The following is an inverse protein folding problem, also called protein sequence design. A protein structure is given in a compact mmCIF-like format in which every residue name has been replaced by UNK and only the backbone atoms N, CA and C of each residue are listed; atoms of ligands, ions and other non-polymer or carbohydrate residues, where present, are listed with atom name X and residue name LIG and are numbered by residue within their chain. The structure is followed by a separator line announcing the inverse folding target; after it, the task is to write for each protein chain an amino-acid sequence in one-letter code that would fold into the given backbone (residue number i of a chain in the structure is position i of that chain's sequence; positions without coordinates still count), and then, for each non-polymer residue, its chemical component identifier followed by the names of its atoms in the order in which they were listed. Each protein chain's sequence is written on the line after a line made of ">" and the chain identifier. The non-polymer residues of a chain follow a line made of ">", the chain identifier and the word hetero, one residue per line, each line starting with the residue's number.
data_IF_143061010721
#
_entry.id   IF_143061010721
#
_cell.length_a   1.000
_cell.length_b   1.000
_cell.length_c   1.000
_cell.angle_alpha   90.00
_cell.angle_beta   90.00
_cell.angle_gamma   90.00
#
_symmetry.space_group_name_H-M   'P 1'
#
loop_
_entity.id
_entity.type
_entity.pdbx_description
1 polymer ?
#
# COMPACT_ATOMS: atom_id res chain seq x y z
N UNK A 1 3.51 32.92 -17.33
CA UNK A 1 2.32 33.03 -17.35
C UNK A 1 2.09 32.14 -15.92
N UNK A 2 3.14 31.41 -15.72
CA UNK A 2 2.92 30.40 -14.44
C UNK A 2 3.07 31.26 -12.87
N UNK A 3 3.46 32.52 -12.78
CA UNK A 3 4.20 33.28 -11.56
C UNK A 3 3.16 34.01 -11.39
N UNK A 4 2.20 34.72 -11.64
CA UNK A 4 1.49 35.66 -11.41
C UNK A 4 0.13 35.16 -10.60
N UNK A 5 0.19 33.82 -10.27
CA UNK A 5 -1.23 33.33 -9.57
C UNK A 5 -0.69 33.00 -8.42
N UNK A 6 -1.35 34.09 -7.55
CA UNK A 6 -0.85 34.39 -5.79
C UNK A 6 -1.61 33.66 -5.27
N UNK A 7 -3.24 33.26 -5.78
CA UNK A 7 -4.28 32.01 -5.53
C UNK A 7 -3.52 30.49 -5.44
N UNK A 8 -2.50 30.24 -5.84
CA UNK A 8 -1.52 28.78 -6.48
C UNK A 8 -1.12 28.47 -5.06
N UNK A 9 -1.46 27.07 -3.93
CA UNK A 9 -0.63 27.19 -2.91
C UNK A 9 0.62 26.16 -3.68
N UNK A 10 1.59 26.78 -2.96
CA UNK A 10 2.92 25.72 -3.31
C UNK A 10 3.81 25.88 -2.59
N UNK A 11 4.87 25.42 -2.47
CA UNK A 11 6.47 26.03 -1.51
C UNK A 11 7.14 27.48 -1.94
N UNK A 12 7.42 27.93 -0.73
CA UNK A 12 8.56 29.22 -0.91
C UNK A 12 10.31 28.67 -2.22
N UNK A 13 10.36 27.60 -1.38
CA UNK A 13 11.76 26.78 -2.38
C UNK A 13 11.49 26.57 -3.61
N UNK A 14 9.78 25.98 -3.76
CA UNK A 14 9.38 25.48 -5.73
C UNK A 14 9.64 27.09 -6.75
N UNK A 15 8.82 28.48 -5.55
CA UNK A 15 8.57 29.48 -6.60
C UNK A 15 9.83 30.39 -6.62
N UNK A 16 10.88 30.27 -5.59
CA UNK A 16 12.55 30.92 -5.82
C UNK A 16 13.37 29.82 -7.12
N UNK A 17 13.20 28.35 -6.77
CA UNK A 17 13.39 27.87 -8.05
C UNK A 17 13.51 27.55 -9.25
N UNK A 18 11.96 28.27 -9.88
CA UNK A 18 11.21 28.34 -10.53
C UNK A 18 11.93 29.63 -11.05
N UNK A 19 11.52 30.44 -10.26
CA UNK A 19 12.22 31.84 -10.81
C UNK A 19 13.22 32.16 -11.04
N UNK A 20 14.49 31.54 -10.23
CA UNK A 20 15.73 31.58 -10.72
C UNK A 20 16.31 30.76 -12.25
N UNK A 21 15.68 29.76 -12.23
CA UNK A 21 15.28 28.70 -13.60
C UNK A 21 15.11 29.67 -14.82
N UNK A 22 14.25 31.01 -14.92
CA UNK A 22 13.55 31.18 -15.71
C UNK A 22 14.35 32.65 -15.88
N UNK A 23 15.05 33.22 -14.67
CA UNK A 23 15.99 34.07 -14.49
C UNK A 23 17.39 33.74 -15.35
N UNK A 24 17.54 32.73 -14.61
CA UNK A 24 19.10 31.80 -15.80
C UNK A 24 19.10 31.75 -17.48
N UNK A 25 17.80 30.99 -17.26
CA UNK A 25 17.64 31.10 -19.11
C UNK A 25 17.39 32.01 -19.98
N UNK A 26 16.97 33.35 -19.08
CA UNK A 26 16.75 33.92 -19.65
C UNK A 26 17.77 35.17 -20.03
N UNK A 27 18.93 35.28 -19.14
CA UNK A 27 20.39 35.80 -19.34
C UNK A 27 21.13 35.09 -20.14
N UNK A 28 20.41 33.53 -20.80
CA UNK A 28 21.86 32.60 -21.59
C UNK A 28 20.71 33.33 -22.67
N UNK A 29 19.97 33.19 -22.77
CA UNK A 29 19.21 34.03 -24.47
C UNK A 29 19.57 35.11 -24.51
N UNK A 30 20.41 36.69 -23.77
CA UNK A 30 21.24 37.46 -24.06
C UNK A 30 22.27 37.69 -24.34
N UNK A 31 23.07 36.19 -24.27
CA UNK A 31 24.44 35.76 -24.42
C UNK A 31 24.57 35.29 -25.75
N UNK A 32 25.73 34.44 -26.12
CA UNK A 32 25.59 33.44 -27.12
C UNK A 32 25.22 32.08 -26.99
N UNK A 33 24.42 32.00 -27.18
CA UNK A 33 23.69 30.23 -27.20
C UNK A 33 24.30 28.88 -27.61
N UNK A 34 25.34 28.67 -26.58
CA UNK A 34 25.74 27.29 -26.82
C UNK A 34 25.28 26.31 -27.05
N UNK A 35 25.39 25.08 -27.52
CA UNK A 35 24.72 23.62 -27.30
C UNK A 35 23.93 23.44 -25.68
N UNK A 36 25.67 23.56 -25.13
CA UNK A 36 25.89 23.13 -23.87
C UNK A 36 24.90 24.06 -23.09
N UNK A 37 25.08 25.39 -22.84
CA UNK A 37 24.00 26.16 -22.12
C UNK A 37 22.64 26.27 -22.35
N UNK A 38 22.38 25.48 -22.99
CA UNK A 38 21.02 25.31 -23.79
C UNK A 38 20.63 23.93 -23.45
N UNK A 39 21.10 22.86 -23.20
CA UNK A 39 21.31 21.50 -22.49
C UNK A 39 21.14 21.84 -20.75
N UNK A 40 21.77 23.02 -20.04
CA UNK A 40 21.99 23.37 -18.90
C UNK A 40 21.22 23.65 -18.50
N UNK A 41 20.76 24.90 -19.08
CA UNK A 41 19.30 25.73 -18.63
C UNK A 41 17.66 24.83 -19.05
N UNK A 42 17.49 23.98 -20.08
CA UNK A 42 16.74 23.23 -20.17
C UNK A 42 16.71 22.45 -19.44
N UNK A 43 17.48 21.66 -18.30
CA UNK A 43 17.94 20.73 -17.37
C UNK A 43 17.09 21.25 -16.12
N UNK A 44 17.60 22.83 -15.53
CA UNK A 44 17.40 23.66 -14.61
C UNK A 44 15.94 23.77 -14.38
N UNK A 45 15.32 24.27 -16.00
CA UNK A 45 14.15 24.52 -16.05
C UNK A 45 12.71 23.27 -16.00
N UNK A 46 13.42 22.29 -16.28
CA UNK A 46 12.34 20.90 -16.08
C UNK A 46 13.00 20.44 -14.68
N UNK A 47 13.77 20.97 -14.12
CA UNK A 47 13.29 19.85 -12.55
C UNK A 47 12.78 21.18 -12.01
N UNK A 48 12.89 22.67 -12.06
CA UNK A 48 12.39 23.55 -11.06
C UNK A 48 10.82 23.39 -11.45
N UNK A 49 10.36 23.03 -12.86
CA UNK A 49 8.78 23.07 -12.92
C UNK A 49 8.53 21.47 -12.37
N UNK A 50 9.62 20.25 -12.13
CA UNK A 50 9.05 19.06 -11.21
C UNK A 50 8.66 19.29 -10.11
N UNK A 51 9.70 20.41 -9.38
CA UNK A 51 9.88 20.31 -8.10
C UNK A 51 8.21 21.37 -7.63
N UNK A 52 8.29 22.35 -8.80
CA UNK A 52 6.83 23.40 -8.01
C UNK A 52 5.36 22.06 -8.68
N UNK A 53 5.67 21.32 -9.26
CA UNK A 53 4.42 20.51 -9.68
C UNK A 53 4.32 19.30 -8.53
N UNK A 54 5.60 18.90 -7.87
CA UNK A 54 5.16 18.16 -6.52
C UNK A 54 5.16 19.06 -5.43
N UNK A 55 5.52 20.28 -5.47
CA UNK A 55 5.35 20.88 -3.88
C UNK A 55 3.34 21.38 -3.80
N UNK A 56 2.85 21.72 -5.25
CA UNK A 56 1.77 21.78 -5.67
C UNK A 56 1.00 20.91 -5.16
N UNK A 57 1.04 19.54 -5.72
CA UNK A 57 0.59 18.37 -5.58
C UNK A 57 0.40 18.19 -3.79
N UNK A 58 1.65 18.35 -2.93
CA UNK A 58 1.61 18.30 -1.37
C UNK A 58 1.18 19.29 -0.90
N UNK A 59 0.69 20.66 -1.62
CA UNK A 59 0.54 21.52 -0.51
C UNK A 59 -1.04 21.19 -0.53
N UNK A 60 -1.80 20.72 -1.62
CA UNK A 60 -3.03 20.66 -2.38
C UNK A 60 -3.32 19.38 -0.93
N UNK A 61 -2.59 18.22 -0.92
CA UNK A 61 -2.96 17.53 -0.14
C UNK A 61 -3.10 17.64 1.64
N UNK A 62 -2.07 18.56 1.55
CA UNK A 62 -1.97 18.70 3.35
C UNK A 62 -2.99 19.91 3.64
N UNK A 63 -3.70 21.15 2.69
CA UNK A 63 -4.75 20.85 2.72
C UNK A 63 -6.41 20.36 3.12
N UNK A 64 -6.17 19.41 1.97
CA UNK A 64 -7.15 19.09 1.88
C UNK A 64 -7.25 17.87 3.76
N UNK A 65 -5.78 17.01 4.09
CA UNK A 65 -6.13 16.64 5.22
C UNK A 65 -6.40 17.49 6.46
N UNK A 66 -5.55 18.90 6.77
CA UNK A 66 -5.83 20.08 7.56
C UNK A 66 -7.41 20.33 7.39
N UNK A 67 -8.18 20.57 6.44
CA UNK A 67 -9.82 20.99 6.30
C UNK A 67 -10.25 20.06 6.77
N UNK A 68 -10.16 18.39 6.50
CA UNK A 68 -10.82 17.11 6.96
C UNK A 68 -10.77 17.49 8.19
N UNK A 69 -9.97 17.52 8.79
CA UNK A 69 -9.74 17.53 10.55
C UNK A 69 -10.52 18.74 10.88
N UNK A 70 -10.25 19.71 10.52
CA UNK A 70 -11.08 21.03 11.11
C UNK A 70 -12.51 20.87 11.19
N UNK A 71 -13.22 20.84 9.64
CA UNK A 71 -14.98 19.98 9.47
C UNK A 71 -14.90 18.85 10.68
N UNK A 72 -14.27 18.05 11.24
CA UNK A 72 -14.59 17.01 12.48
C UNK A 72 -14.66 17.96 13.87
N UNK A 73 -13.74 18.54 14.23
CA UNK A 73 -13.92 19.79 15.23
C UNK A 73 -14.98 20.55 15.23
N UNK A 74 -14.91 21.28 13.63
CA UNK A 74 -16.34 22.38 13.91
C UNK A 74 -17.12 21.42 14.12
N UNK A 75 -17.69 20.32 13.58
CA UNK A 75 -19.15 19.72 13.66
C UNK A 75 -19.73 19.71 12.63
N UNK A 76 -19.13 19.50 11.43
CA UNK A 76 -19.67 19.78 10.25
C UNK A 76 -21.09 18.40 9.87
N UNK A 77 -22.27 19.21 8.90
CA UNK A 77 -23.08 18.41 9.32
C UNK A 77 -22.50 17.18 7.83
N UNK A 78 -23.58 15.77 8.79
CA UNK A 78 -22.86 14.70 7.53
C UNK A 78 -21.48 14.02 8.13
N UNK A 79 -20.64 14.79 8.60
CA UNK A 79 -19.22 14.53 9.18
C UNK A 79 -19.15 13.87 10.70
N UNK A 80 -19.13 12.35 10.71
CA UNK A 80 -18.79 11.85 12.32
C UNK A 80 -17.47 13.12 12.59
N UNK A 81 -17.57 13.54 13.74
CA UNK A 81 -16.85 14.73 14.57
C UNK A 81 -16.19 13.90 15.47
N UNK A 82 -15.27 15.11 16.22
CA UNK A 82 -14.30 14.60 17.18
C UNK A 82 -15.03 14.66 18.53
N UNK A 83 -15.68 15.13 18.66
CA UNK A 83 -16.74 15.38 19.68
C UNK A 83 -16.49 14.19 21.21
N UNK A 84 -16.37 12.84 20.66
CA UNK A 84 -16.06 11.77 22.05
C UNK A 84 -14.48 12.24 22.44
N UNK A 85 -13.81 12.95 21.80
CA UNK A 85 -12.22 13.09 22.42
C UNK A 85 -12.40 14.97 22.92
N UNK A 86 -13.05 15.55 23.14
CA UNK A 86 -13.22 16.30 23.80
C UNK A 86 -12.83 16.91 24.98
N UNK A 87 -12.02 17.03 25.66
CA UNK A 87 -11.58 17.50 27.17
C UNK A 87 -10.22 16.35 27.26
N UNK A 88 -9.70 15.76 26.14
CA UNK A 88 -8.56 14.67 26.09
C UNK A 88 -7.25 16.09 25.81
N UNK A 89 -6.12 15.49 26.48
CA UNK A 89 -4.81 16.72 25.82
C UNK A 89 -3.96 16.12 24.64
N UNK A 90 -4.73 14.86 24.13
CA UNK A 90 -4.28 14.49 22.70
C UNK A 90 -5.48 15.22 21.72
N UNK A 91 -6.61 15.78 21.92
CA UNK A 91 -7.69 16.50 21.18
C UNK A 91 -6.96 17.72 21.10
N UNK A 92 -6.92 18.44 22.46
CA UNK A 92 -5.96 19.74 21.92
C UNK A 92 -5.13 19.95 21.70
N UNK A 93 -4.31 19.10 21.28
CA UNK A 93 -2.44 18.70 20.37
C UNK A 93 -3.04 18.79 19.02
N UNK A 94 -4.05 17.97 18.89
CA UNK A 94 -4.54 17.82 16.91
C UNK A 94 -5.28 19.51 17.03
N UNK A 95 -5.43 19.49 17.33
CA UNK A 95 -6.69 20.95 17.13
C UNK A 95 -5.59 22.39 17.33
N UNK A 96 -4.71 22.40 17.94
CA UNK A 96 -3.94 23.09 17.87
C UNK A 96 -2.78 23.24 16.54
N UNK A 97 -2.08 22.13 16.53
CA UNK A 97 -1.26 21.85 15.45
C UNK A 97 -2.17 21.90 14.25
N UNK A 98 -3.64 21.50 13.90
CA UNK A 98 -4.54 21.62 12.58
C UNK A 98 -4.71 23.66 12.41
N UNK A 99 -4.90 24.00 13.37
CA UNK A 99 -5.38 25.42 13.66
C UNK A 99 -4.23 26.74 13.06
N UNK A 100 -3.73 26.14 14.32
CA UNK A 100 -2.88 27.55 14.86
C UNK A 100 -0.84 27.01 14.12
N UNK A 101 -1.00 26.02 13.38
CA UNK A 101 -0.02 25.47 12.85
C UNK A 101 0.01 25.64 11.33
N UNK A 102 -0.47 24.49 10.62
CA UNK A 102 -1.32 24.01 9.22
C UNK A 102 -1.65 24.77 8.61
N UNK A 103 -2.83 25.28 8.85
CA UNK A 103 -3.93 26.13 8.34
C UNK A 103 -3.27 27.41 8.24
N UNK A 104 -3.03 27.88 9.24
CA UNK A 104 -2.00 29.15 9.21
C UNK A 104 -1.45 29.36 8.16
N UNK A 105 -0.38 28.45 8.26
CA UNK A 105 0.82 28.58 6.94
C UNK A 105 -0.42 28.17 5.85
N UNK A 106 -1.50 27.70 5.20
CA UNK A 106 -1.57 27.61 4.11
C UNK A 106 -2.29 29.39 4.00
N UNK A 107 -3.05 29.54 4.77
CA UNK A 107 -3.66 31.15 4.44
C UNK A 107 -2.75 32.15 4.39
N UNK A 108 -1.65 32.13 5.15
CA UNK A 108 -0.86 32.84 4.82
C UNK A 108 0.43 32.67 3.59
N UNK A 109 0.44 32.11 3.47
CA UNK A 109 0.94 30.95 2.08
C UNK A 109 2.53 31.15 2.29
N UNK A 110 2.77 30.77 3.57
CA UNK A 110 4.07 30.52 4.36
C UNK A 110 4.61 29.25 4.38
N UNK A 111 4.28 28.72 2.97
CA UNK A 111 4.82 26.68 2.92
C UNK A 111 6.35 26.93 2.66
N UNK A 112 7.06 26.79 3.51
CA UNK A 112 8.88 26.74 3.07
C UNK A 112 9.58 25.94 1.87
N UNK A 113 8.78 24.48 2.53
CA UNK A 113 9.73 23.05 1.45
C UNK A 113 8.78 21.83 1.35
N UNK A 114 8.89 21.16 0.62
CA UNK A 114 8.16 19.48 0.51
C UNK A 114 8.51 19.02 2.45
N UNK A 115 9.76 19.37 2.88
CA UNK A 115 10.11 18.96 4.09
C UNK A 115 8.86 19.00 5.19
N UNK A 116 9.18 20.41 4.87
CA UNK A 116 7.83 20.90 6.23
C UNK A 116 6.37 20.62 5.94
N UNK A 117 6.10 20.35 4.90
CA UNK A 117 4.48 19.90 4.33
C UNK A 117 4.84 18.17 4.93
N UNK A 118 5.62 17.48 4.67
CA UNK A 118 5.83 15.89 5.40
C UNK A 118 6.00 16.18 6.70
N UNK A 119 6.81 17.17 7.42
CA UNK A 119 6.31 16.98 8.91
C UNK A 119 4.51 17.60 9.20
N UNK A 120 4.42 18.42 8.82
CA UNK A 120 3.15 18.81 9.35
C UNK A 120 1.67 17.47 8.66
N UNK A 121 2.17 16.53 7.92
CA UNK A 121 1.37 15.24 7.28
C UNK A 121 1.64 14.45 8.75
N UNK A 122 2.81 14.13 9.23
CA UNK A 122 3.21 13.30 10.17
C UNK A 122 3.28 13.62 11.19
N UNK A 123 3.35 14.80 11.84
CA UNK A 123 2.79 15.55 13.03
C UNK A 123 0.75 15.26 13.47
N UNK A 124 0.50 15.83 12.18
CA UNK A 124 -1.01 15.77 12.17
C UNK A 124 -1.82 14.31 12.55
N UNK A 125 -0.86 13.19 11.72
CA UNK A 125 -0.88 11.58 11.53
C UNK A 125 -0.74 11.03 12.68
N UNK A 126 0.14 11.20 13.51
CA UNK A 126 0.97 11.17 15.22
C UNK A 126 -0.12 11.65 16.06
N UNK A 127 -0.57 12.65 15.98
CA UNK A 127 -1.40 13.91 17.16
C UNK A 127 -3.00 13.03 16.79
N UNK A 128 -3.49 12.64 15.46
CA UNK A 128 -4.70 11.87 15.56
C UNK A 128 -4.80 10.57 16.30
N UNK A 129 -4.01 9.43 15.55
CA UNK A 129 -3.72 8.17 16.28
C UNK A 129 -3.74 8.54 18.33
N UNK A 130 -2.67 9.36 18.42
CA UNK A 130 -2.49 9.64 20.38
C UNK A 130 -3.85 9.73 20.47
N UNK A 131 -4.76 10.86 19.77
CA UNK A 131 -6.29 10.60 20.47
C UNK A 131 -7.30 9.87 19.93
N UNK A 132 -7.22 9.24 18.85
CA UNK A 132 -7.80 7.90 19.08
C UNK A 132 -7.99 6.88 19.79
N UNK A 133 -6.30 6.70 20.23
CA UNK A 133 -5.85 5.65 21.18
C UNK A 133 -6.19 5.74 22.60
N UNK A 134 -6.70 7.24 22.74
CA UNK A 134 -7.07 7.52 24.05
C UNK A 134 -8.94 7.16 24.11
N UNK A 135 -9.43 6.15 23.38
CA UNK A 135 -10.80 5.66 23.53
C UNK A 135 -10.29 4.19 22.87
N UNK A 136 -9.71 3.59 23.25
CA UNK A 136 -9.01 2.17 23.01
C UNK A 136 -8.48 1.70 24.17
N UNK A 137 -9.98 0.50 24.49
CA UNK A 137 -9.60 -0.22 25.53
C UNK A 137 -8.54 -1.66 25.31
N UNK A 138 -7.31 -1.18 25.55
CA UNK A 138 -7.02 -2.48 24.79
C UNK A 138 -6.91 -3.85 25.68
N UNK A 139 -7.07 -3.14 27.16
CA UNK A 139 -6.87 -4.44 28.39
C UNK A 139 -7.17 -5.95 28.18
N UNK A 140 -8.55 -5.96 27.42
CA UNK A 140 -8.87 -7.32 27.26
C UNK A 140 -8.66 -7.80 25.74
N UNK A 141 -7.82 -7.55 25.21
CA UNK A 141 -7.22 -7.79 23.79
C UNK A 141 -6.62 -9.24 23.55
N UNK A 142 -7.08 -10.33 23.07
CA UNK A 142 -6.53 -11.69 22.78
C UNK A 142 -6.48 -12.22 21.16
N UNK A 143 -5.60 -12.89 20.97
CA UNK A 143 -6.05 -13.72 19.54
C UNK A 143 -7.14 -14.44 19.50
N UNK A 144 -7.99 -14.48 20.32
CA UNK A 144 -9.72 -14.97 20.12
C UNK A 144 -10.76 -14.09 20.62
N UNK A 145 -10.35 -12.76 21.27
CA UNK A 145 -10.85 -11.61 21.16
C UNK A 145 -10.03 -10.85 20.50
N UNK A 146 -9.83 -10.10 19.49
CA UNK A 146 -9.31 -9.06 19.13
C UNK A 146 -9.68 -7.61 19.08
N UNK A 147 -9.15 -6.97 19.52
CA UNK A 147 -9.23 -5.28 19.61
C UNK A 147 -9.51 -4.69 18.18
N UNK A 148 -10.45 -4.23 17.65
CA UNK A 148 -10.49 -3.08 16.66
C UNK A 148 -10.04 -1.93 16.84
N UNK A 149 -8.89 -1.66 16.30
CA UNK A 149 -7.81 -0.16 16.15
C UNK A 149 -8.00 0.09 14.96
N UNK A 150 -8.63 0.44 13.72
CA UNK A 150 -9.18 0.14 12.52
C UNK A 150 -9.33 1.87 12.70
N UNK A 151 -10.65 2.22 13.28
CA UNK A 151 -10.08 3.49 13.78
C UNK A 151 -9.00 4.80 13.37
N UNK A 152 -7.94 4.34 14.07
CA UNK A 152 -6.34 4.74 13.59
C UNK A 152 -5.80 4.84 12.43
N UNK A 153 -6.06 3.77 11.58
CA UNK A 153 -5.90 4.36 9.98
C UNK A 153 -6.99 4.89 9.43
N UNK A 154 -6.06 6.62 9.30
CA UNK A 154 -6.95 7.42 8.41
C UNK A 154 -7.42 6.76 7.08
N UNK A 155 -8.84 7.08 6.93
CA UNK A 155 -9.52 6.89 5.77
C UNK A 155 -9.13 4.88 4.83
N UNK A 156 -9.50 3.87 5.46
CA UNK A 156 -8.88 2.91 5.76
C UNK A 156 -9.51 2.06 4.22
N UNK A 157 -10.63 2.66 3.48
CA UNK A 157 -11.58 2.25 2.75
C UNK A 157 -11.73 3.58 1.38
N UNK A 158 -10.62 4.10 1.59
CA UNK A 158 -10.62 5.04 0.73
C UNK A 158 -11.60 5.89 0.17
N UNK A 159 -12.56 6.41 1.07
CA UNK A 159 -13.94 7.06 1.05
C UNK A 159 -14.33 7.94 2.34
N UNK A 160 -14.57 9.08 2.05
CA UNK A 160 -15.16 9.83 2.70
C UNK A 160 -16.45 10.33 2.46
N UNK A 161 -17.41 10.96 3.88
CA UNK A 161 -18.71 11.72 4.21
C UNK A 161 -18.14 13.01 2.90
N UNK A 162 -18.94 13.16 1.68
CA UNK A 162 -18.99 14.62 1.51
C UNK A 162 -20.17 15.20 1.64
N UNK A 163 -19.68 16.60 2.49
CA UNK A 163 -20.36 17.59 3.73
C UNK A 163 -21.77 17.98 2.50
N UNK A 164 -21.63 18.13 1.36
CA UNK A 164 -22.38 18.97 0.22
C UNK A 164 -23.51 18.00 0.39
N UNK A 165 -23.29 16.82 -0.15
CA UNK A 165 -23.79 15.67 -1.01
C UNK A 165 -24.69 14.90 0.24
N UNK A 166 -23.86 14.56 1.25
CA UNK A 166 -24.02 13.70 2.26
C UNK A 166 -23.76 12.29 1.79
N UNK A 167 -23.14 12.19 0.71
CA UNK A 167 -23.01 10.59 -0.25
C UNK A 167 -21.44 10.28 0.54
N UNK A 168 -20.92 9.31 -0.11
CA UNK A 168 -19.46 9.01 0.14
C UNK A 168 -18.87 9.42 -1.42
N UNK A 169 -18.06 9.59 -1.03
CA UNK A 169 -17.24 9.79 -2.29
C UNK A 169 -15.63 9.17 -2.35
N UNK A 170 -14.82 9.44 -2.83
CA UNK A 170 -13.62 8.62 -3.26
C UNK A 170 -12.94 9.47 -2.58
N UNK A 171 -11.35 9.13 -1.64
CA UNK A 171 -10.75 9.99 -1.06
C UNK A 171 -9.19 9.45 -0.97
N UNK A 172 -8.22 9.22 -1.23
CA UNK A 172 -7.18 8.77 -0.80
C UNK A 172 -6.83 10.04 0.88
N UNK A 173 -7.05 10.96 1.25
CA UNK A 173 -6.98 11.86 2.26
C UNK A 173 -6.42 10.34 3.59
N UNK A 174 -4.99 11.17 3.93
CA UNK A 174 -4.39 10.51 4.73
C UNK A 174 -3.20 9.12 4.48
N UNK A 175 -3.39 8.70 2.87
CA UNK A 175 -2.59 8.08 2.75
C UNK A 175 -1.42 8.97 1.76
N UNK A 176 -0.19 8.42 2.04
CA UNK A 176 0.61 8.98 0.93
C UNK A 176 1.66 8.32 -0.15
N UNK A 177 1.98 8.79 -1.26
CA UNK A 177 2.19 8.01 -2.31
C UNK A 177 3.70 8.41 -2.97
N UNK A 178 4.60 7.55 -3.02
CA UNK A 178 5.95 8.12 -3.55
C UNK A 178 5.94 8.24 -5.28
N UNK A 179 4.88 8.46 -5.97
CA UNK A 179 4.71 8.74 -6.89
C UNK A 179 3.30 10.02 -7.72
N UNK A 180 3.12 10.64 -8.78
CA UNK A 180 2.08 11.22 -9.02
C UNK A 180 1.70 11.19 -10.61
N UNK A 181 0.85 10.48 -10.46
CA UNK A 181 0.12 10.16 -12.03
C UNK A 181 -1.54 9.94 -11.83
N UNK A 182 -2.44 10.95 -11.62
CA UNK A 182 -3.72 10.99 -11.37
C UNK A 182 -4.77 10.13 -12.32
N UNK A 183 -3.89 10.30 -13.54
CA UNK A 183 -4.79 8.72 -14.56
C UNK A 183 -4.09 6.95 -14.06
N UNK A 184 -2.89 6.66 -13.15
CA UNK A 184 -2.69 5.75 -13.16
C UNK A 184 -3.13 5.21 -11.70
N UNK A 185 -3.11 6.26 -11.56
CA UNK A 185 -2.87 6.18 -9.25
C UNK A 185 -4.35 6.94 -8.81
N UNK A 186 -5.13 6.58 -8.20
CA UNK A 186 -6.43 7.20 -7.89
C UNK A 186 -7.28 6.91 -6.90
N UNK A 187 -8.14 7.21 -5.71
CA UNK A 187 -9.34 6.68 -5.24
C UNK A 187 -10.29 7.19 -6.53
N UNK A 188 -11.17 5.94 -6.53
CA UNK A 188 -12.16 6.07 -7.63
C UNK A 188 -13.23 4.77 -8.00
N UNK A 189 -14.60 5.58 -7.43
CA UNK A 189 -15.75 4.49 -7.26
C UNK A 189 -15.42 3.70 -5.84
N UNK A 190 -15.26 4.30 -5.06
CA UNK A 190 -14.87 3.84 -3.86
C UNK A 190 -13.66 3.01 -3.59
N UNK A 191 -12.70 2.67 -4.13
CA UNK A 191 -11.90 1.78 -4.21
C UNK A 191 -10.48 2.81 -4.69
N UNK A 192 -9.10 1.89 -4.60
CA UNK A 192 -8.06 2.75 -4.93
C UNK A 192 -7.49 1.69 -5.84
N UNK A 193 -7.19 2.34 -7.14
CA UNK A 193 -6.36 1.78 -8.03
C UNK A 193 -4.98 1.82 -8.32
N UNK A 194 -4.36 0.97 -8.78
CA UNK A 194 -2.38 1.33 -9.60
C UNK A 194 -2.65 0.43 -10.70
N UNK A 195 -2.93 1.25 -12.09
CA UNK A 195 -3.09 0.72 -13.49
C UNK A 195 -1.77 1.51 -14.22
N UNK A 196 -1.41 0.21 -14.85
CA UNK A 196 -0.16 0.57 -15.98
C UNK A 196 1.09 1.10 -15.49
N UNK A 197 1.60 0.72 -14.05
CA UNK A 197 2.57 1.72 -13.04
C UNK A 197 3.32 0.71 -12.46
N UNK A 198 5.00 1.17 -11.99
CA UNK A 198 5.25 0.04 -11.19
C UNK A 198 6.62 1.17 -10.61
N UNK A 199 7.65 0.18 -9.59
CA UNK A 199 8.20 0.92 -8.32
C UNK A 199 7.14 2.08 -7.83
N UNK A 200 5.86 1.86 -7.55
CA UNK A 200 5.32 2.02 -6.86
C UNK A 200 4.89 1.80 -5.14
N UNK A 201 4.40 3.14 -4.35
CA UNK A 201 3.75 2.75 -3.00
C UNK A 201 3.29 3.70 -2.46
N UNK A 202 1.96 3.20 -2.13
CA UNK A 202 0.85 3.86 -1.38
C UNK A 202 1.11 3.37 -0.19
N UNK A 203 0.92 4.25 1.17
CA UNK A 203 1.22 3.85 2.14
C UNK A 203 0.27 5.10 3.05
N UNK A 204 0.51 4.80 4.77
CA UNK A 204 0.52 5.57 5.75
C UNK A 204 0.88 5.04 7.31
N UNK A 205 1.63 5.54 7.36
CA UNK A 205 2.39 5.36 9.33
C UNK A 205 1.18 5.31 10.12
N UNK A 206 1.00 4.56 10.80
CA UNK A 206 -0.26 4.45 12.56
C UNK A 206 1.08 4.22 13.62
N UNK A 207 0.72 5.89 14.47
CA UNK A 207 1.27 5.59 15.88
C UNK A 207 0.25 5.23 16.79
N UNK A 208 1.06 5.54 17.96
CA UNK A 208 0.39 4.86 19.34
C UNK A 208 0.10 3.73 19.40
N UNK A 209 0.31 2.74 18.82
CA UNK A 209 0.17 1.11 18.82
C UNK A 209 0.94 0.91 20.23
N UNK A 210 0.07 0.15 21.24
CA UNK A 210 0.76 -0.57 22.01
C UNK A 210 1.79 -2.03 21.96
N UNK A 211 2.82 -2.28 22.20
CA UNK A 211 3.36 -3.22 21.71
C UNK A 211 2.58 -4.57 21.67
N UNK A 212 2.37 -5.86 21.34
CA UNK A 212 2.03 -6.80 21.26
C UNK A 212 1.84 -7.28 19.39
N UNK A 213 0.63 -8.08 19.15
CA UNK A 213 0.81 -8.75 18.03
C UNK A 213 -0.76 -8.00 17.77
N UNK A 214 -0.50 -8.37 16.41
CA UNK A 214 -1.71 -7.45 15.25
C UNK A 214 -1.81 -8.08 14.07
N UNK A 215 -3.11 -8.22 13.38
CA UNK A 215 -3.48 -8.57 12.17
C UNK A 215 -4.23 -7.51 11.11
N UNK A 216 -3.21 -7.88 10.06
CA UNK A 216 -3.99 -6.42 8.90
C UNK A 216 -4.89 -7.54 8.13
N UNK A 217 -6.05 -6.94 7.83
CA UNK A 217 -7.13 -7.61 7.10
C UNK A 217 -6.75 -6.13 5.97
N UNK A 218 -7.65 -6.90 4.27
CA UNK A 218 -7.71 -6.07 3.52
C UNK A 218 -8.71 -6.55 2.41
N UNK A 219 -9.25 -5.71 1.67
CA UNK A 219 -9.42 -6.54 0.08
C UNK A 219 -8.68 -6.15 -0.85
N UNK A 220 -8.45 -7.02 -2.03
CA UNK A 220 -6.85 -6.66 -3.22
C UNK A 220 -6.69 -7.56 -3.96
N UNK A 221 -6.85 -7.17 -4.98
CA UNK A 221 -6.45 -8.05 -6.32
C UNK A 221 -5.00 -7.58 -7.13
N UNK A 222 -4.44 -8.23 -7.91
CA UNK A 222 -3.46 -7.69 -8.82
C UNK A 222 -3.71 -8.57 -10.05
N UNK A 223 -4.11 -7.96 -11.42
CA UNK A 223 -4.12 -8.49 -12.37
C UNK A 223 -2.58 -8.52 -13.66
N UNK A 224 -1.58 -8.92 -14.08
CA UNK A 224 -0.78 -9.38 -14.92
C UNK A 224 -1.19 -9.13 -16.65
N UNK A 225 -1.40 -7.92 -16.84
CA UNK A 225 -1.76 -7.48 -18.17
C UNK A 225 -3.33 -7.36 -18.44
N UNK A 226 -3.98 -7.66 -19.62
CA UNK A 226 -5.10 -7.52 -20.22
C UNK A 226 -5.71 -9.03 -19.97
N UNK A 227 -7.13 -8.83 -19.57
CA UNK A 227 -7.78 -9.99 -18.89
C UNK A 227 -7.42 -11.52 -19.42
N UNK A 228 -7.82 -11.11 -20.47
CA UNK A 228 -7.39 -12.76 -21.45
C UNK A 228 -5.92 -13.41 -21.78
N UNK A 229 -4.93 -12.59 -21.77
CA UNK A 229 -3.82 -12.70 -22.14
C UNK A 229 -3.24 -12.83 -20.76
N UNK A 230 -3.50 -12.55 -19.62
CA UNK A 230 -3.18 -12.90 -17.93
C UNK A 230 -4.22 -14.37 -17.58
N UNK A 231 -5.19 -14.29 -17.90
CA UNK A 231 -6.01 -15.79 -17.94
C UNK A 231 -5.32 -17.29 -18.60
N UNK A 232 -4.79 -16.82 -19.97
CA UNK A 232 -3.61 -17.55 -20.97
C UNK A 232 -2.59 -17.82 -19.85
N UNK A 233 -2.01 -17.05 -19.61
CA UNK A 233 -0.73 -17.18 -18.57
C UNK A 233 -0.83 -17.58 -17.74
N UNK A 234 -1.62 -17.58 -16.91
CA UNK A 234 -2.67 -18.25 -15.46
C UNK A 234 -2.68 -19.79 -15.82
N UNK A 235 -3.51 -20.00 -16.94
CA UNK A 235 -3.43 -21.75 -17.50
C UNK A 235 -2.45 -22.18 -17.45
N UNK A 236 -1.68 -21.57 -18.23
CA UNK A 236 -0.36 -22.11 -19.05
C UNK A 236 1.32 -22.15 -18.19
N UNK A 237 0.89 -21.12 -17.57
CA UNK A 237 2.01 -21.08 -15.69
C UNK A 237 1.39 -21.34 -14.52
N UNK A 238 2.37 -22.41 -13.89
CA UNK A 238 1.68 -22.67 -12.97
C UNK A 238 2.53 -21.57 -11.77
N UNK A 239 2.80 -20.69 -12.44
CA UNK A 239 3.86 -19.19 -11.82
C UNK A 239 2.70 -18.13 -12.14
N UNK A 240 2.18 -17.39 -11.82
CA UNK A 240 1.49 -15.88 -11.64
C UNK A 240 2.61 -15.58 -10.94
N UNK A 241 3.23 -14.04 -12.19
CA UNK A 241 3.62 -13.26 -11.41
C UNK A 241 2.79 -11.70 -10.80
N UNK A 242 2.90 -12.22 -9.41
CA UNK A 242 2.16 -11.26 -8.99
C UNK A 242 3.07 -9.88 -8.08
N UNK A 243 3.13 -8.37 -8.98
CA UNK A 243 4.13 -7.46 -8.83
C UNK A 243 3.77 -6.63 -7.48
N UNK A 244 2.03 -6.80 -7.02
CA UNK A 244 1.75 -6.24 -6.20
C UNK A 244 1.90 -6.75 -4.63
N UNK A 245 1.91 -5.99 -4.01
CA UNK A 245 1.85 -6.80 -2.26
C UNK A 245 1.30 -5.46 -1.52
N UNK A 246 1.03 -6.23 -0.07
CA UNK A 246 0.30 -5.08 0.73
C UNK A 246 2.03 -5.41 1.35
N UNK A 247 2.32 -4.53 2.61
CA UNK A 247 2.89 -4.92 3.51
C UNK A 247 2.98 -3.61 4.72
N UNK A 248 3.40 -4.44 5.48
CA UNK A 248 3.93 -3.59 7.09
C UNK A 248 5.28 -3.50 6.89
N UNK A 249 5.78 -1.97 7.76
CA UNK A 249 7.12 -2.35 7.83
C UNK A 249 6.95 -1.23 9.62
N UNK A 250 7.71 -2.35 10.49
CA UNK A 250 7.90 -1.82 11.80
C UNK A 250 9.48 -1.33 11.87
N UNK A 251 9.87 -0.41 13.40
CA UNK A 251 11.51 -0.40 12.87
C UNK A 251 12.15 -1.74 12.98
N UNK A 252 11.83 -2.67 13.46
CA UNK A 252 12.04 -4.00 13.32
C UNK A 252 12.44 -4.86 12.02
N UNK A 253 11.49 -4.59 11.13
CA UNK A 253 11.27 -6.05 10.32
C UNK A 253 10.09 -5.03 9.01
N UNK A 254 10.42 -5.89 8.08
CA UNK A 254 9.20 -5.51 6.62
C UNK A 254 8.53 -6.69 6.27
N UNK A 255 7.21 -6.97 6.10
CA UNK A 255 6.65 -8.04 6.33
C UNK A 255 5.83 -7.74 4.97
N UNK A 256 5.89 -8.41 3.72
CA UNK A 256 5.07 -8.43 2.31
C UNK A 256 4.42 -9.75 2.14
N UNK A 257 3.07 -9.32 1.90
CA UNK A 257 2.61 -10.44 0.84
C UNK A 257 1.87 -10.29 -0.17
N UNK A 258 2.15 -10.83 -1.33
CA UNK A 258 1.59 -10.90 -2.23
C UNK A 258 -0.42 -10.54 -2.37
N UNK A 259 -0.79 -9.44 -3.29
CA UNK A 259 -1.69 -9.37 -3.60
C UNK A 259 -2.44 -11.08 -4.09
N UNK A 260 -4.03 -11.32 -3.96
CA UNK A 260 -4.51 -12.54 -4.78
C UNK A 260 -4.50 -11.65 -6.08
N UNK A 261 -4.38 -13.29 -6.77
CA UNK A 261 -4.97 -12.95 -8.72
C UNK A 261 -6.66 -12.44 -8.31
N UNK A 262 -6.40 -11.89 -9.63
CA UNK A 262 -8.34 -11.74 -10.22
C UNK A 262 -8.39 -12.57 -10.49
N UNK A 263 -8.20 -13.98 -10.75
CA UNK A 263 -8.72 -15.17 -11.07
C UNK A 263 -8.77 -16.19 -9.78
N UNK A 264 -8.27 -15.64 -8.50
CA UNK A 264 -8.91 -16.49 -7.54
C UNK A 264 -10.69 -16.91 -6.97
N UNK A 265 -11.17 -15.23 -7.79
CA UNK A 265 -12.34 -15.34 -7.48
C UNK A 265 -13.22 -14.84 -8.62
N UNK A 266 -13.95 -15.93 -9.11
CA UNK A 266 -14.33 -16.12 -10.46
C UNK A 266 -15.89 -16.06 -10.24
N UNK A 267 -16.88 -15.78 -10.57
CA UNK A 267 -17.98 -15.84 -10.12
C UNK A 267 -19.03 -16.32 -11.55
N UNK A 268 -20.32 -16.67 -11.00
CA UNK A 268 -21.09 -16.93 -11.99
C UNK A 268 -22.18 -15.61 -12.74
N UNK A 269 -22.05 -15.06 -12.00
CA UNK A 269 -22.96 -13.72 -12.43
C UNK A 269 -21.93 -12.64 -12.15
N UNK A 270 -22.22 -11.41 -12.81
CA UNK A 270 -21.73 -10.30 -13.16
C UNK A 270 -21.86 -9.13 -12.60
N UNK A 271 -21.05 -8.77 -11.38
CA UNK A 271 -20.85 -7.72 -10.37
C UNK A 271 -21.45 -6.06 -10.53
N UNK A 272 -20.90 -5.92 -12.58
CA UNK A 272 -20.84 -5.17 -13.51
C UNK A 272 -20.54 -5.50 -14.87
N UNK A 273 -21.28 -4.60 -15.35
CA UNK A 273 -21.43 -4.48 -16.94
C UNK A 273 -20.49 -4.56 -17.66
N UNK A 274 -19.45 -3.51 -17.04
CA UNK A 274 -17.69 -3.91 -17.60
C UNK A 274 -16.93 -5.24 -17.31
N UNK A 275 -17.53 -5.91 -16.39
CA UNK A 275 -17.33 -7.04 -16.29
C UNK A 275 -17.03 -8.50 -17.28
N UNK A 276 -15.73 -9.36 -17.45
CA UNK A 276 -15.75 -9.94 -18.77
C UNK A 276 -15.79 -11.60 -18.30
N UNK A 277 -16.92 -12.04 -19.25
CA UNK A 277 -17.07 -13.57 -19.28
C UNK A 277 -16.20 -14.36 -19.82
N UNK A 278 -15.81 -15.45 -19.53
CA UNK A 278 -13.86 -15.85 -20.15
C UNK A 278 -14.37 -17.15 -20.13
N UNK A 279 -14.07 -18.00 -21.70
CA UNK A 279 -14.48 -19.64 -21.46
C UNK A 279 -13.89 -20.37 -20.54
N UNK A 280 -14.62 -21.92 -20.49
CA UNK A 280 -14.40 -22.78 -19.20
C UNK A 280 -12.80 -23.07 -19.56
N UNK A 281 -12.33 -23.02 -20.76
CA UNK A 281 -11.01 -23.32 -21.12
C UNK A 281 -9.94 -23.10 -20.62
N UNK A 282 -10.38 -21.73 -20.08
CA UNK A 282 -8.92 -21.05 -19.77
C UNK A 282 -9.17 -21.49 -17.68
N UNK A 283 -9.80 -21.86 -16.90
CA UNK A 283 -10.24 -22.52 -16.18
C UNK A 283 -10.11 -24.61 -15.71
N UNK A 284 -9.07 -24.99 -16.08
CA UNK A 284 -9.65 -26.32 -15.94
C UNK A 284 -9.83 -26.70 -15.00
N UNK A 285 -9.80 -26.13 -13.52
CA UNK A 285 -9.99 -26.52 -12.27
C UNK A 285 -11.09 -26.04 -11.60
N UNK A 286 -11.73 -25.54 -12.67
CA UNK A 286 -13.16 -24.76 -12.35
C UNK A 286 -14.28 -25.49 -13.36
N UNK A 287 -14.07 -26.59 -14.07
CA UNK A 287 -14.72 -27.03 -15.03
C UNK A 287 -16.41 -27.54 -14.44
N UNK A 288 -17.09 -26.67 -13.25
CA UNK A 288 -18.30 -27.61 -13.07
C UNK A 288 -19.19 -25.77 -13.36
N UNK A 289 -18.73 -24.82 -13.49
CA UNK A 289 -19.18 -23.37 -13.61
C UNK A 289 -19.28 -23.32 -15.32
N UNK A 290 -20.82 -23.13 -15.50
CA UNK A 290 -20.72 -22.72 -17.30
C UNK A 290 -20.17 -21.59 -17.53
N UNK A 291 -20.07 -20.29 -16.41
CA UNK A 291 -19.58 -19.41 -16.79
C UNK A 291 -18.16 -18.40 -15.81
N UNK A 292 -17.34 -18.32 -16.06
CA UNK A 292 -16.31 -17.07 -15.42
C UNK A 292 -16.49 -16.32 -15.71
N UNK A 293 -16.97 -15.25 -14.85
CA UNK A 293 -17.13 -13.85 -15.12
C UNK A 293 -16.01 -13.52 -14.49
N UNK A 294 -15.02 -12.38 -14.65
CA UNK A 294 -13.75 -11.81 -13.78
C UNK A 294 -14.66 -9.87 -14.09
N UNK A 295 -14.16 -9.75 -12.57
CA UNK A 295 -13.85 -8.19 -12.72
C UNK A 295 -13.14 -7.57 -13.60
N UNK A 296 -13.74 -6.48 -13.94
CA UNK A 296 -12.95 -5.47 -14.91
C UNK A 296 -13.46 -4.24 -15.17
N UNK A 297 -13.26 -3.85 -13.91
CA UNK A 297 -13.72 -2.10 -13.37
C UNK A 297 -14.08 -2.09 -11.74
N UNK A 298 -13.58 -0.89 -11.44
CA UNK A 298 -13.96 -0.40 -9.94
C UNK A 298 -14.95 -0.58 -9.53
N UNK A 299 -16.44 -0.05 -10.25
CA UNK A 299 -17.58 -0.54 -10.00
C UNK A 299 -17.51 -1.80 -9.41
N UNK A 300 -17.19 -2.85 -10.44
CA UNK A 300 -17.30 -4.23 -10.11
C UNK A 300 -16.08 -4.62 -8.96
N UNK A 301 -15.18 -4.38 -8.83
CA UNK A 301 -13.87 -4.45 -7.17
C UNK A 301 -14.58 -4.26 -6.67
N UNK A 302 -15.29 -2.79 -6.12
CA UNK A 302 -16.42 -2.62 -5.17
C UNK A 302 -16.76 -3.34 -4.61
N UNK A 303 -17.98 -4.56 -5.95
CA UNK A 303 -19.02 -4.79 -5.31
C UNK A 303 -18.34 -6.31 -4.52
N UNK A 304 -17.62 -6.74 -5.52
CA UNK A 304 -17.05 -8.01 -5.19
C UNK A 304 -16.02 -7.61 -3.64
N UNK A 305 -15.49 -6.89 -3.27
CA UNK A 305 -15.11 -6.46 -1.70
C UNK A 305 -16.18 -6.26 -0.79
N UNK A 306 -17.13 -5.49 -1.35
CA UNK A 306 -18.18 -5.77 -0.24
C UNK A 306 -19.13 -7.32 0.17
N UNK A 307 -18.74 -8.11 -1.19
CA UNK A 307 -18.91 -9.85 -1.05
C UNK A 307 -17.51 -10.25 -0.39
N UNK A 308 -17.13 -9.56 0.18
CA UNK A 308 -15.98 -10.10 0.84
C UNK A 308 -14.84 -11.04 0.10
N UNK A 309 -14.68 -10.87 -1.39
CA UNK A 309 -13.91 -11.32 -1.93
C UNK A 309 -12.69 -10.58 -2.29
N UNK A 310 -11.74 -11.43 -2.68
CA UNK A 310 -10.24 -11.15 -2.60
C UNK A 310 -9.44 -10.48 -1.52
N UNK A 311 -10.42 -11.24 -0.18
CA UNK A 311 -9.97 -10.81 1.20
C UNK A 311 -8.30 -11.64 1.42
N UNK A 312 -7.81 -10.64 2.01
CA UNK A 312 -6.52 -10.82 2.17
C UNK A 312 -5.92 -10.59 4.00
N UNK A 313 -5.20 -11.27 4.73
CA UNK A 313 -4.46 -11.33 6.11
C UNK A 313 -3.96 -11.48 6.45
N UNK A 314 -2.77 -11.07 7.53
CA UNK A 314 -1.39 -11.33 8.13
C UNK A 314 -1.25 -11.13 9.09
N UNK A 315 -0.61 -11.24 9.74
CA UNK A 315 0.09 -11.21 11.64
C UNK A 315 1.44 -10.27 11.62
N UNK A 316 1.58 -9.39 12.30
CA UNK A 316 2.87 -8.93 12.75
C UNK A 316 2.93 -8.60 13.41
N UNK A 317 4.58 -8.53 14.72
CA UNK A 317 5.00 -7.64 15.96
C UNK A 317 5.16 -6.12 15.88
N UNK A 318 4.74 -5.87 16.79
CA UNK A 318 5.18 -4.56 17.01
C UNK A 318 5.43 -4.42 18.73
N UNK A 319 7.32 -4.10 18.79
CA UNK A 319 7.83 -4.63 19.94
C UNK A 319 8.23 -3.26 20.03
N UNK A 320 8.02 -2.41 20.20
CA UNK A 320 8.16 -1.20 21.72
C UNK A 320 6.73 -0.11 21.31
N UNK A 321 6.57 0.25 22.45
CA UNK A 321 5.12 0.77 22.85
C UNK A 321 5.36 2.05 21.91
N UNK A 322 4.40 2.39 20.93
CA UNK A 322 4.16 4.20 20.20
C UNK A 322 5.07 3.93 19.30
N UNK A 323 5.48 2.60 18.90
CA UNK A 323 6.27 3.00 17.43
C UNK A 323 5.20 3.10 15.92
N UNK A 324 5.80 3.69 15.56
CA UNK A 324 5.45 3.77 14.33
C UNK A 324 5.12 2.90 13.35
N UNK A 325 4.34 2.32 13.14
CA UNK A 325 4.15 1.49 11.69
C UNK A 325 3.15 1.48 10.95
N UNK A 326 4.48 1.61 9.57
CA UNK A 326 3.74 1.89 8.43
C UNK A 326 3.03 0.65 7.16
N UNK A 327 1.92 0.89 7.20
CA UNK A 327 1.02 -0.08 6.31
C UNK A 327 0.81 0.57 4.83
N UNK A 328 0.74 -0.52 3.79
CA UNK A 328 0.76 0.14 2.29
C UNK A 328 0.29 -0.89 1.19
N UNK A 329 0.41 -0.48 -0.06
CA UNK A 329 0.31 -1.38 -0.95
C UNK A 329 1.93 -0.76 -2.04
N UNK A 330 2.25 -2.30 -2.03
CA UNK A 330 3.32 -1.98 -3.35
C UNK A 330 3.71 -2.29 -4.45
N UNK A 331 4.23 -1.60 -5.68
CA UNK A 331 4.09 -3.13 -6.45
C UNK A 331 5.58 -2.39 -7.50
N UNK A 332 6.53 -3.67 -7.53
CA UNK A 332 8.32 -3.05 -7.41
C UNK A 332 8.25 -3.05 -9.05
N UNK A 333 7.48 -3.76 -9.83
CA UNK A 333 7.28 -3.91 -11.71
C UNK A 333 6.18 -3.40 -12.14
N UNK A 334 5.93 -3.30 -13.58
CA UNK A 334 5.24 -3.05 -14.20
C UNK A 334 4.63 -4.40 -15.66
N UNK A 335 3.82 -4.64 -15.34
CA UNK A 335 3.13 -5.59 -16.88
C UNK A 335 2.43 -4.57 -17.24
N UNK A 336 2.90 -4.54 -19.05
CA UNK A 336 1.48 -3.36 -19.95
C UNK A 336 0.34 -3.79 -19.62
N UNK A 337 -0.48 -2.67 -19.03
CA UNK A 337 -2.00 -2.98 -19.23
C UNK A 337 -2.23 -3.78 -17.58
N UNK A 338 -1.48 -3.50 -16.63
CA UNK A 338 -1.23 -4.23 -15.09
C UNK A 338 -1.98 -3.56 -14.70
N UNK A 339 -3.24 -4.80 -13.92
CA UNK A 339 -4.09 -3.56 -12.40
C UNK A 339 -3.87 -4.30 -11.39
N UNK A 340 -4.07 -3.46 -10.22
CA UNK A 340 -3.90 -3.77 -9.18
C UNK A 340 -5.47 -2.74 -8.67
N UNK A 341 -5.60 -3.25 -7.33
CA UNK A 341 -6.83 -2.70 -6.65
C UNK A 341 -6.86 -2.93 -5.97
N UNK A 342 -7.79 -2.29 -4.62
CA UNK A 342 -7.40 -2.62 -3.55
C UNK A 342 -8.57 -1.40 -2.78
N UNK A 343 -8.53 -2.28 -1.15
CA UNK A 343 -9.58 -1.27 -0.31
C UNK A 343 -9.95 -2.08 1.08
N UNK A 344 -10.80 -1.38 2.36
CA UNK A 344 -10.92 -1.77 3.23
C UNK A 344 -10.12 -2.75 4.36
N UNK A 345 -9.09 -1.25 4.50
CA UNK A 345 -7.89 -2.05 5.42
C UNK A 345 -8.64 -1.96 6.99
N UNK A 346 -8.43 -3.12 7.65
CA UNK A 346 -8.75 -3.21 8.75
C UNK A 346 -7.82 -3.91 9.73
N UNK A 347 -7.43 -2.95 10.89
CA UNK A 347 -6.40 -3.35 12.20
C UNK A 347 -6.96 -3.68 13.26
N UNK A 348 -6.54 -5.13 13.59
CA UNK A 348 -6.88 -5.96 15.05
C UNK A 348 -5.46 -5.68 15.78
N UNK A 349 -5.66 -5.84 16.93
CA UNK A 349 -4.84 -5.51 18.20
C UNK A 349 -5.37 -7.11 18.98
N UNK A 350 -3.97 -7.94 19.30
CA UNK A 350 -4.18 -9.42 19.33
C UNK A 350 -3.83 -9.50 20.62
N UNK A 351 -3.51 -8.62 21.61
CA UNK A 351 -2.73 -8.56 22.64
C UNK A 351 -1.37 -8.68 22.78
N UNK A 352 -1.04 -8.28 24.44
CA UNK A 352 0.65 -8.40 24.28
C UNK A 352 0.98 -10.32 24.40
N UNK A 353 2.31 -10.79 24.48
CA UNK A 353 2.64 -11.75 25.44
C UNK A 353 2.81 -13.20 24.25
N UNK A 354 3.30 -14.16 24.09
CA UNK A 354 3.73 -15.24 23.48
C UNK A 354 2.00 -15.86 23.19
N UNK A 355 1.39 -15.66 24.53
CA UNK A 355 0.39 -17.05 24.07
C UNK A 355 -0.97 -15.97 23.37
N UNK A 356 -0.28 -14.97 22.97
CA UNK A 356 -1.40 -14.63 21.66
C UNK A 356 -0.72 -14.03 20.61
N UNK A 357 0.25 -14.87 20.42
CA UNK A 357 1.26 -14.77 18.85
C UNK A 357 0.22 -15.37 18.33
N UNK A 358 0.35 -15.31 16.79
CA UNK A 358 -1.10 -15.73 15.69
C UNK A 358 0.26 -16.85 15.09
N UNK A 359 -0.61 -17.83 14.23
CA UNK A 359 0.18 -18.92 13.86
C UNK A 359 1.01 -18.54 12.59
N UNK A 360 0.65 -17.85 12.34
CA UNK A 360 0.98 -17.58 10.95
C UNK A 360 2.26 -16.23 10.64
N UNK A 361 2.65 -16.05 12.16
CA UNK A 361 3.99 -15.47 12.97
C UNK A 361 4.96 -16.65 12.27
N UNK A 362 6.16 -16.91 12.20
CA UNK A 362 7.19 -17.74 12.34
C UNK A 362 7.75 -17.81 13.21
N UNK A 363 8.23 -18.65 14.07
CA UNK A 363 8.53 -18.75 15.60
C UNK A 363 10.06 -18.78 15.13
N UNK A 364 10.77 -17.70 15.61
CA UNK A 364 11.94 -17.46 15.53
C UNK A 364 12.98 -17.96 15.78
N UNK A 365 13.26 -19.60 15.46
CA UNK A 365 13.61 -20.42 15.89
C UNK A 365 13.88 -21.18 14.14
N UNK A 366 13.06 -20.85 13.64
CA UNK A 366 13.28 -21.61 12.24
C UNK A 366 13.50 -21.03 10.92
N UNK A 367 13.80 -19.67 10.61
CA UNK A 367 13.69 -18.94 9.84
C UNK A 367 14.53 -17.88 10.07
N UNK A 368 16.15 -18.00 10.29
CA UNK A 368 16.95 -17.21 9.54
C UNK A 368 17.49 -17.32 8.35
N UNK A 369 16.75 -17.38 7.26
CA UNK A 369 16.81 -17.22 5.89
C UNK A 369 17.51 -16.59 5.75
N UNK A 370 19.12 -16.05 6.15
CA UNK A 370 19.70 -15.71 5.43
C UNK A 370 19.74 -15.03 4.17
N UNK A 371 19.88 -14.14 3.23
CA UNK A 371 19.91 -13.86 1.83
C UNK A 371 21.54 -14.52 1.30
N UNK A 372 21.24 -15.82 1.55
CA UNK A 372 22.28 -16.15 0.78
C UNK A 372 21.75 -17.76 0.34
N UNK A 373 21.94 -18.16 -0.79
CA UNK A 373 21.29 -19.57 -1.34
C UNK A 373 21.86 -20.38 -0.71
N UNK A 374 21.24 -21.12 0.36
CA UNK A 374 21.74 -22.81 0.89
C UNK A 374 21.94 -23.28 -0.37
N UNK A 375 23.34 -23.94 0.10
CA UNK A 375 24.14 -24.76 -1.30
C UNK A 375 23.75 -26.18 -0.61
N UNK A 376 23.49 -27.24 -1.63
CA UNK A 376 23.36 -28.46 -0.98
C UNK A 376 25.09 -28.59 -0.57
N UNK A 377 25.00 -29.19 0.79
CA UNK A 377 25.87 -29.72 1.42
C UNK A 377 25.88 -30.95 1.07
N UNK A 378 25.44 -31.77 1.60
CA UNK A 378 25.41 -33.62 1.15
C UNK A 378 23.88 -34.19 0.53
N UNK A 379 23.84 -35.12 -0.36
CA UNK A 379 22.65 -35.76 -0.64
C UNK A 379 22.65 -37.18 -0.01
N UNK A 380 21.83 -37.65 -0.10
CA UNK A 380 21.36 -39.18 0.40
C UNK A 380 20.04 -39.54 -0.23
N UNK A 381 20.32 -40.73 -0.78
CA UNK A 381 19.24 -41.05 -2.09
C UNK A 381 18.51 -42.62 -1.32
N UNK A 382 17.11 -42.48 -1.96
CA UNK A 382 16.13 -43.54 -1.06
C UNK A 382 15.19 -44.37 -2.43
N UNK A 383 14.70 -45.19 -2.19
CA UNK A 383 13.93 -45.91 -2.84
C UNK A 383 12.82 -45.62 -2.89
N UNK A 384 11.37 -45.35 -3.69
CA UNK A 384 10.01 -44.99 -3.19
C UNK A 384 9.34 -45.54 -1.79
N UNK A 385 10.21 -46.78 -1.15
CA UNK A 385 9.83 -47.52 -0.07
C UNK A 385 10.95 -46.91 0.87
N UNK A 386 11.30 -45.96 0.63
CA UNK A 386 12.33 -45.72 2.17
C UNK A 386 13.56 -46.18 2.08
N UNK A 387 14.21 -47.05 1.45
CA UNK A 387 15.03 -47.90 1.54
C UNK A 387 16.39 -47.30 0.90
N UNK A 388 17.66 -46.68 1.75
CA UNK A 388 18.36 -45.73 1.45
C UNK A 388 19.57 -46.39 0.50
N UNK A 389 19.89 -45.71 -0.48
CA UNK A 389 20.88 -46.57 -1.74
C UNK A 389 21.73 -45.39 -1.75
N UNK A 390 23.06 -46.03 -2.88
CA UNK A 390 23.93 -45.26 -3.68
C UNK A 390 23.21 -44.45 -4.05
N UNK A 391 23.52 -43.15 -4.81
CA UNK A 391 22.95 -42.43 -6.25
C UNK A 391 22.72 -43.19 -7.39
N UNK A 392 21.44 -43.40 -7.36
CA UNK A 392 21.42 -44.13 -8.84
C UNK A 392 21.23 -44.27 -9.83
N UNK A 393 22.06 -44.76 -10.53
CA UNK A 393 22.65 -45.21 -11.71
C UNK A 393 21.07 -46.14 -13.27
N UNK A 394 20.30 -46.67 -12.21
CA UNK A 394 19.07 -47.25 -12.95
C UNK A 394 18.21 -46.40 -13.31
N UNK A 395 17.61 -46.75 -13.97
CA UNK A 395 15.80 -45.85 -14.30
C UNK A 395 15.27 -46.49 -13.16
N UNK A 396 14.33 -45.03 -13.18
CA UNK A 396 13.55 -45.51 -11.63
C UNK A 396 13.00 -44.29 -11.17
N UNK A 397 12.29 -44.41 -10.27
CA UNK A 397 11.60 -43.06 -9.20
C UNK A 397 12.14 -43.47 -7.92
N UNK A 398 13.14 -42.11 -6.79
CA UNK A 398 13.97 -42.11 -6.34
C UNK A 398 14.05 -40.87 -5.74
N UNK A 399 13.75 -41.06 -4.03
CA UNK A 399 13.68 -39.60 -3.23
C UNK A 399 15.10 -39.25 -3.16
N UNK A 400 15.54 -37.80 -3.14
CA UNK A 400 17.02 -37.35 -3.09
C UNK A 400 16.94 -36.23 -1.45
N UNK A 401 17.36 -36.76 -0.79
CA UNK A 401 17.17 -35.56 0.01
C UNK A 401 18.37 -35.24 0.27
N UNK A 402 18.40 -33.19 0.57
CA UNK A 402 19.46 -32.81 0.36
C UNK A 402 19.58 -32.16 1.39
N UNK A 403 20.49 -32.19 2.33
CA UNK A 403 21.06 -31.38 3.26
C UNK A 403 21.95 -30.15 3.16
N UNK A 404 21.18 -29.24 3.65
CA UNK A 404 21.35 -27.62 3.19
C UNK A 404 22.79 -27.27 4.08
N UNK A 405 23.33 -26.57 3.17
CA UNK A 405 24.22 -25.56 3.97
C UNK A 405 23.84 -24.59 5.74
N UNK A 406 22.80 -24.30 5.81
CA UNK A 406 21.92 -23.81 6.41
C UNK A 406 21.19 -24.78 7.95
N UNK A 407 21.67 -25.54 7.79
CA UNK A 407 21.37 -26.97 8.45
C UNK A 407 19.90 -27.55 7.87
N UNK A 408 19.08 -27.03 7.13
CA UNK A 408 17.94 -27.83 6.83
C UNK A 408 17.95 -28.78 5.67
N UNK A 409 16.82 -29.49 5.59
CA UNK A 409 16.80 -30.64 4.70
C UNK A 409 15.87 -30.76 3.72
N UNK A 410 15.76 -31.14 2.46
CA UNK A 410 15.05 -30.60 1.30
C UNK A 410 15.12 -32.00 0.97
N UNK A 411 13.41 -32.48 0.68
CA UNK A 411 13.03 -33.72 0.17
C UNK A 411 12.57 -33.72 -1.13
N UNK A 412 13.41 -34.39 -2.57
CA UNK A 412 13.05 -34.00 -3.56
C UNK A 412 12.99 -35.27 -4.40
N UNK A 413 11.39 -35.75 -5.32
CA UNK A 413 11.09 -36.87 -6.10
C UNK A 413 12.39 -36.54 -7.41
N UNK A 414 12.91 -37.54 -7.85
CA UNK A 414 13.75 -37.64 -8.94
C UNK A 414 13.66 -38.25 -10.00
N UNK A 415 13.11 -38.74 -11.01
CA UNK A 415 13.06 -39.22 -12.32
C UNK A 415 14.54 -39.64 -12.34
N UNK A 416 15.17 -40.73 -12.45
CA UNK A 416 16.38 -40.95 -13.08
C UNK A 416 16.08 -42.13 -14.42
N UNK A 417 16.01 -41.47 -16.19
CA UNK A 417 15.72 -41.95 -17.05
C UNK A 417 17.14 -43.10 -17.83
#
# INVERSE_FOLDING_TARGET
>A
VLFDDKETLTTQAAKDALQKAITDATAALETELTQESYAVNSEALNAAIELETESRAAATKLEATATGHDNKFNGTEGVEGYDKYIGTDEYDVLLELVSDEVLLAIDERSLVDLAQIESFMQRMNEAYCKMVATQVDFSGASKDTPVDVTGMITNPSFEEMDADTQEKASSDTGWECNKVDGNKLKAEDLVYEMFNIGDVKLYQTVYALPKGYYRLTYNGFYRGGDVVPAALTRRDSTEEVLNAKVYVETASEKLSVPLASIFDHVTLYSYDSGDIVLADSLFPDMRDMMYHTVVNGKVGARKAFEDNAYEGAFSFEVKEDGEGVTIGVEKDAVITNDWTCFDNFHLYYLGAGEANRPDDIPNGVEDAVADGKATVVSSAWYTINGVRVAEPKQRGIYIRQDKMSDGTTKAVKVMVR
#
